data_IF_088291560863
#
_entry.id   IF_088291560863
#
_cell.length_a   1.000
_cell.length_b   1.000
_cell.length_c   1.000
_cell.angle_alpha   90.00
_cell.angle_beta   90.00
_cell.angle_gamma   90.00
#
_symmetry.space_group_name_H-M   'P 1'
#
loop_
_entity.id
_entity.type
_entity.pdbx_description
1 polymer ?
#
# COMPACT_ATOMS: atom_id res chain seq x y z
N UNK A 1 7.45 -7.66 -6.04
CA UNK A 1 6.01 -6.57 -5.71
C UNK A 1 5.66 -6.99 -4.36
N UNK A 2 5.79 -7.98 -3.88
CA UNK A 2 5.44 -8.08 -2.29
C UNK A 2 6.07 -7.17 -1.38
N UNK A 3 7.29 -7.44 -1.19
CA UNK A 3 8.82 -6.56 -0.93
C UNK A 3 8.49 -5.30 -0.76
N UNK A 4 8.27 -4.82 -2.25
CA UNK A 4 8.10 -3.10 -2.23
C UNK A 4 6.67 -2.84 -1.58
N UNK A 5 6.08 -3.52 -1.19
CA UNK A 5 4.62 -3.00 -0.54
C UNK A 5 4.75 -2.97 0.70
N UNK A 6 5.42 -4.16 1.41
CA UNK A 6 5.73 -4.41 2.77
C UNK A 6 6.63 -3.54 3.24
N UNK A 7 7.90 -3.06 2.65
CA UNK A 7 8.80 -1.84 2.51
C UNK A 7 7.91 -0.25 2.92
N UNK A 8 7.19 -0.31 1.81
CA UNK A 8 6.44 1.04 2.24
C UNK A 8 5.49 1.23 3.77
N UNK A 9 5.21 -0.17 3.83
CA UNK A 9 4.29 -0.34 4.97
C UNK A 9 5.29 -0.60 6.12
N UNK A 10 6.08 -0.53 6.47
CA UNK A 10 7.14 -0.60 7.60
C UNK A 10 7.36 0.87 7.59
N UNK A 11 8.18 0.86 6.02
CA UNK A 11 8.46 2.98 6.27
C UNK A 11 7.24 3.58 7.15
N UNK A 12 5.78 3.85 6.48
CA UNK A 12 4.63 4.44 7.42
C UNK A 12 5.27 3.79 8.65
N UNK A 13 4.93 2.56 9.45
CA UNK A 13 4.68 2.23 10.39
C UNK A 13 5.75 3.13 11.34
N UNK A 14 6.76 2.73 11.14
CA UNK A 14 8.30 3.26 11.11
C UNK A 14 8.05 4.93 11.69
N UNK A 15 7.69 5.69 10.24
CA UNK A 15 7.43 7.46 10.79
C UNK A 15 6.36 7.54 11.26
N UNK A 16 5.41 6.63 11.63
CA UNK A 16 4.26 6.93 12.55
C UNK A 16 4.94 6.71 14.20
N UNK A 17 5.38 5.52 14.56
CA UNK A 17 6.12 5.38 15.83
C UNK A 17 7.20 6.56 16.41
N UNK A 18 7.79 6.65 15.08
CA UNK A 18 8.95 7.44 15.91
C UNK A 18 8.03 9.32 15.75
N UNK A 19 7.02 9.69 15.45
CA UNK A 19 6.10 10.69 15.80
C UNK A 19 5.54 10.82 17.15
N UNK A 20 4.83 9.31 17.45
CA UNK A 20 4.49 9.20 18.72
C UNK A 20 5.53 9.46 19.99
N UNK A 21 6.57 8.56 19.57
CA UNK A 21 7.55 8.84 20.67
C UNK A 21 8.01 10.59 21.11
N UNK A 22 8.46 10.97 19.72
CA UNK A 22 9.09 12.32 19.54
C UNK A 22 7.46 13.51 20.31
N UNK A 23 6.44 13.30 19.97
CA UNK A 23 5.57 13.92 20.49
C UNK A 23 5.02 13.39 21.98
N UNK A 24 4.99 12.27 22.70
CA UNK A 24 5.15 11.76 24.29
C UNK A 24 6.46 12.12 24.89
N UNK A 25 7.45 12.66 24.26
CA UNK A 25 9.05 13.12 24.86
C UNK A 25 8.96 15.06 24.97
N UNK A 26 8.02 15.29 23.82
CA UNK A 26 7.59 16.67 24.09
C UNK A 26 6.86 16.98 25.25
N UNK A 27 5.80 16.35 25.04
CA UNK A 27 4.45 16.45 26.39
C UNK A 27 5.62 16.09 27.98
N UNK A 28 5.61 15.38 28.13
CA UNK A 28 6.63 15.18 29.01
C UNK A 28 7.70 16.61 29.32
N UNK A 29 8.43 16.46 28.53
CA UNK A 29 9.08 17.77 28.80
C UNK A 29 9.30 19.29 28.74
N UNK A 30 8.05 19.49 28.12
CA UNK A 30 7.05 20.66 28.45
C UNK A 30 6.68 20.82 29.65
N UNK A 31 5.84 19.39 30.26
CA UNK A 31 5.34 19.37 31.74
C UNK A 31 6.43 19.53 32.52
N UNK A 32 7.74 19.28 32.35
CA UNK A 32 8.76 19.26 33.54
C UNK A 32 9.52 20.55 33.41
N UNK A 33 9.24 21.07 32.03
CA UNK A 33 10.03 22.73 32.26
C UNK A 33 9.14 23.52 33.01
N UNK A 34 7.42 23.24 32.91
CA UNK A 34 6.88 24.10 33.81
C UNK A 34 7.33 24.11 35.29
N UNK A 35 7.31 23.30 35.77
CA UNK A 35 8.00 22.71 37.14
C UNK A 35 9.37 23.21 37.31
N UNK A 36 9.85 23.25 36.51
CA UNK A 36 11.61 23.33 36.86
C UNK A 36 12.18 24.33 37.87
N UNK A 37 12.98 24.13 38.61
CA UNK A 37 14.10 24.87 39.08
C UNK A 37 14.95 25.77 38.09
N UNK A 38 15.93 26.71 38.69
CA UNK A 38 16.68 27.28 38.03
C UNK A 38 17.76 26.44 37.20
N UNK A 39 18.09 25.07 38.35
CA UNK A 39 19.57 24.44 37.83
C UNK A 39 19.15 23.51 36.89
N UNK A 40 17.70 23.08 36.76
CA UNK A 40 17.39 21.47 35.63
C UNK A 40 16.67 22.18 34.18
N UNK A 41 15.95 23.97 34.39
CA UNK A 41 15.25 24.56 33.37
C UNK A 41 16.68 24.43 32.08
N UNK A 42 18.09 24.69 32.55
CA UNK A 42 18.51 24.50 30.66
C UNK A 42 18.86 23.27 29.96
N UNK A 43 18.96 22.02 30.99
CA UNK A 43 18.95 21.28 31.05
C UNK A 43 18.05 20.79 29.83
N UNK A 44 16.24 20.85 30.35
CA UNK A 44 15.18 20.65 29.37
C UNK A 44 14.91 21.66 28.56
N UNK A 45 15.73 22.92 28.87
CA UNK A 45 15.27 23.90 26.90
C UNK A 45 16.10 22.80 25.89
N UNK A 46 17.47 22.35 26.47
CA UNK A 46 18.21 21.77 25.49
C UNK A 46 17.78 20.29 25.03
N UNK A 47 16.94 19.73 25.86
CA UNK A 47 16.18 18.60 25.44
C UNK A 47 14.98 18.65 24.26
N UNK A 48 14.35 19.66 24.51
CA UNK A 48 13.42 20.48 23.70
C UNK A 48 13.61 20.82 22.39
N UNK A 49 14.85 21.95 22.21
CA UNK A 49 15.59 22.02 21.26
C UNK A 49 16.34 20.70 20.23
N UNK A 50 16.60 19.39 20.70
CA UNK A 50 16.93 18.34 20.08
C UNK A 50 15.72 17.67 19.72
N UNK A 51 14.79 17.50 20.80
CA UNK A 51 13.33 17.01 20.21
C UNK A 51 13.26 17.96 18.95
N UNK A 52 13.15 18.98 18.61
CA UNK A 52 12.93 20.11 17.48
C UNK A 52 13.37 19.70 16.86
N UNK A 53 14.61 19.31 16.60
CA UNK A 53 15.56 18.79 15.52
C UNK A 53 15.35 17.12 14.95
N UNK A 54 14.78 16.66 15.98
CA UNK A 54 14.60 15.17 15.47
C UNK A 54 13.03 15.26 15.19
N UNK A 55 12.09 16.22 15.35
CA UNK A 55 10.90 16.54 14.50
C UNK A 55 11.19 16.86 13.15
N UNK A 56 11.93 18.00 13.00
CA UNK A 56 12.00 18.42 11.48
C UNK A 56 12.70 17.72 11.07
N UNK A 57 13.77 16.67 11.33
CA UNK A 57 14.13 15.37 10.16
C UNK A 57 12.98 14.89 10.25
N UNK A 58 12.21 14.01 10.85
CA UNK A 58 11.30 13.30 10.74
C UNK A 58 9.96 13.76 9.60
N UNK A 59 10.00 15.27 9.56
CA UNK A 59 9.27 15.71 8.92
C UNK A 59 9.64 15.72 7.49
N UNK A 60 10.73 15.89 6.77
CA UNK A 60 11.72 15.63 6.19
C UNK A 60 11.18 14.38 5.30
N UNK A 61 11.55 13.55 5.99
CA UNK A 61 11.51 11.70 5.66
C UNK A 61 9.98 11.57 5.45
N UNK A 62 8.99 12.50 6.25
CA UNK A 62 7.86 12.00 5.89
C UNK A 62 7.42 12.90 4.52
N UNK A 63 7.86 13.92 4.04
CA UNK A 63 8.01 14.54 2.55
C UNK A 63 8.32 13.75 1.63
N UNK A 64 9.60 13.16 1.95
CA UNK A 64 9.76 12.08 1.01
C UNK A 64 9.26 10.81 0.71
N UNK A 65 8.56 10.22 1.81
CA UNK A 65 8.22 9.09 1.87
C UNK A 65 6.61 9.39 1.10
N UNK A 66 5.45 10.91 1.32
CA UNK A 66 4.58 11.35 0.83
C UNK A 66 4.72 11.51 -0.98
N UNK A 67 5.88 11.72 -0.78
CA UNK A 67 5.71 12.28 -2.73
C UNK A 67 6.29 11.21 -3.22
N UNK A 68 7.39 9.87 -2.91
CA UNK A 68 7.03 8.67 -3.48
C UNK A 68 5.38 7.73 -3.13
N UNK A 69 4.86 8.12 -2.80
CA UNK A 69 3.45 7.04 -2.96
C UNK A 69 2.84 8.44 -3.68
N UNK A 70 2.82 9.50 -3.84
CA UNK A 70 2.67 10.49 -4.79
C UNK A 70 2.73 10.06 -6.20
N UNK A 71 3.94 9.62 -6.29
CA UNK A 71 4.30 9.21 -8.03
C UNK A 71 4.13 7.73 -8.40
N UNK A 72 3.87 6.63 -7.34
CA UNK A 72 3.39 5.78 -7.44
C UNK A 72 1.94 5.84 -7.54
N UNK A 73 1.45 6.31 -7.05
CA UNK A 73 -0.30 6.50 -7.39
C UNK A 73 -0.37 6.55 -8.91
N UNK A 74 0.31 8.30 -9.16
CA UNK A 74 0.27 8.31 -10.82
C UNK A 74 1.27 7.55 -11.93
N UNK A 75 1.94 6.43 -11.11
CA UNK A 75 2.22 5.65 -12.89
C UNK A 75 1.79 4.87 -12.88
N UNK A 76 2.02 4.78 -14.05
CA UNK A 76 0.97 4.07 -15.58
C UNK A 76 0.91 2.35 -14.97
N UNK A 77 1.56 1.85 -14.27
CA UNK A 77 2.20 0.58 -13.50
C UNK A 77 0.90 0.43 -13.03
N UNK A 78 1.25 1.73 -11.52
CA UNK A 78 -0.22 1.34 -11.10
C UNK A 78 -1.86 1.47 -11.09
N UNK A 79 -1.80 2.23 -12.72
CA UNK A 79 -3.14 2.82 -13.01
C UNK A 79 -3.54 1.35 -13.74
N UNK A 80 -2.78 0.58 -14.37
CA UNK A 80 -2.64 -0.65 -15.28
C UNK A 80 -3.40 -2.08 -14.39
N UNK A 81 -2.51 -1.80 -12.96
CA UNK A 81 -3.06 -2.43 -11.63
C UNK A 81 -4.50 -2.48 -11.24
N UNK A 82 -4.98 -1.38 -10.82
CA UNK A 82 -6.41 -0.97 -10.59
C UNK A 82 -7.27 -1.38 -11.88
N UNK A 83 -7.05 -1.01 -12.71
CA UNK A 83 -7.68 -1.88 -13.93
C UNK A 83 -7.94 -3.18 -14.22
N UNK A 84 -6.73 -3.52 -13.93
CA UNK A 84 -6.89 -5.41 -14.22
C UNK A 84 -7.47 -5.60 -12.35
N UNK A 85 -7.44 -5.13 -11.65
CA UNK A 85 -8.02 -5.38 -10.07
C UNK A 85 -9.38 -5.07 -10.60
N UNK A 86 -10.29 -4.33 -11.11
CA UNK A 86 -11.54 -3.98 -11.16
C UNK A 86 -12.27 -4.85 -11.96
N UNK A 87 -11.67 -5.56 -13.41
CA UNK A 87 -12.27 -6.13 -14.01
C UNK A 87 -12.17 -7.53 -13.99
N UNK A 88 -11.55 -8.16 -12.77
CA UNK A 88 -11.49 -9.33 -12.11
C UNK A 88 -12.05 -9.18 -11.36
N UNK A 89 -12.19 -8.47 -10.18
CA UNK A 89 -13.33 -8.10 -9.35
C UNK A 89 -14.61 -8.06 -10.20
N UNK A 90 -14.96 -7.89 -10.98
CA UNK A 90 -16.30 -7.88 -12.12
C UNK A 90 -16.81 -9.14 -12.78
N UNK A 91 -15.64 -9.59 -12.91
CA UNK A 91 -15.89 -11.18 -13.56
C UNK A 91 -15.96 -12.30 -12.22
N UNK A 92 -15.28 -12.12 -11.39
CA UNK A 92 -15.82 -12.59 -10.24
C UNK A 92 -16.98 -12.89 -9.67
N UNK A 93 -18.07 -11.62 -9.75
CA UNK A 93 -19.10 -11.39 -9.51
C UNK A 93 -19.75 -11.98 -10.61
N UNK A 94 -19.42 -12.13 -11.83
CA UNK A 94 -20.23 -12.12 -13.00
C UNK A 94 -20.56 -13.78 -12.97
N UNK A 95 -19.14 -14.72 -12.65
CA UNK A 95 -19.05 -16.02 -12.59
C UNK A 95 -19.84 -17.04 -11.65
N UNK A 96 -20.12 -16.04 -10.34
CA UNK A 96 -20.93 -16.51 -9.17
C UNK A 96 -22.91 -16.25 -9.52
N UNK A 97 -22.77 -15.45 -11.04
CA UNK A 97 -24.21 -15.39 -10.97
C UNK A 97 -25.35 -15.81 -12.59
N UNK A 98 -24.17 -17.43 -12.94
CA UNK A 98 -24.35 -17.77 -14.29
C UNK A 98 -25.04 -18.95 -14.13
N UNK A 99 -26.09 -19.11 -12.82
CA UNK A 99 -26.50 -20.28 -13.42
C UNK A 99 -27.93 -19.45 -14.31
N UNK A 100 -27.99 -20.24 -15.75
CA UNK A 100 -28.98 -20.16 -16.51
C UNK A 100 -29.41 -18.79 -17.41
N UNK A 101 -28.86 -18.00 -18.56
CA UNK A 101 -29.55 -18.79 -19.42
C UNK A 101 -28.87 -18.38 -20.71
N UNK A 102 -29.25 -19.83 -21.68
CA UNK A 102 -28.82 -20.13 -23.02
C UNK A 102 -28.46 -19.17 -23.72
N UNK A 103 -27.47 -19.13 -23.98
CA UNK A 103 -27.24 -18.40 -25.67
C UNK A 103 -26.74 -18.93 -26.42
N UNK A 104 -26.82 -20.09 -27.42
CA UNK A 104 -26.13 -20.39 -28.49
C UNK A 104 -24.39 -20.83 -28.83
N UNK A 105 -24.04 -21.29 -27.95
CA UNK A 105 -22.41 -21.96 -27.88
C UNK A 105 -23.53 -23.60 -28.19
N UNK A 106 -23.93 -23.97 -29.15
CA UNK A 106 -23.92 -25.53 -29.55
C UNK A 106 -22.62 -26.15 -28.68
N UNK A 107 -23.61 -26.91 -27.59
CA UNK A 107 -22.81 -27.62 -27.21
C UNK A 107 -22.49 -28.97 -28.00
N UNK A 108 -21.00 -28.53 -28.43
CA UNK A 108 -20.21 -29.62 -29.51
C UNK A 108 -20.13 -31.08 -28.62
N UNK A 109 -20.17 -31.81 -28.71
CA UNK A 109 -20.11 -33.22 -27.92
C UNK A 109 -18.54 -33.29 -28.08
N UNK A 110 -18.28 -34.07 -26.95
CA UNK A 110 -17.37 -34.60 -26.73
C UNK A 110 -16.57 -35.71 -27.82
N UNK A 111 -17.49 -35.93 -28.54
CA UNK A 111 -17.38 -37.10 -29.72
C UNK A 111 -17.24 -36.48 -31.13
N UNK A 112 -17.94 -35.48 -31.09
CA UNK A 112 -18.03 -34.15 -32.24
C UNK A 112 -16.57 -33.47 -32.84
N UNK A 113 -15.92 -33.27 -31.33
CA UNK A 113 -14.59 -32.94 -31.21
C UNK A 113 -13.48 -33.76 -31.60
N UNK A 114 -13.60 -34.74 -31.21
CA UNK A 114 -12.71 -36.14 -31.77
C UNK A 114 -13.13 -36.23 -33.26
N UNK A 115 -14.55 -35.80 -33.75
CA UNK A 115 -14.41 -36.48 -35.52
C UNK A 115 -13.58 -35.19 -36.05
N UNK A 116 -13.88 -33.88 -35.61
CA UNK A 116 -13.00 -32.70 -35.92
C UNK A 116 -11.52 -32.93 -35.85
N UNK A 117 -11.15 -33.69 -34.98
CA UNK A 117 -9.28 -33.55 -34.93
C UNK A 117 -8.80 -34.79 -35.87
N UNK A 118 -9.70 -35.76 -35.84
CA UNK A 118 -9.46 -37.12 -37.06
C UNK A 118 -9.24 -36.42 -38.35
N UNK A 119 -10.44 -35.20 -38.97
CA UNK A 119 -10.06 -34.78 -39.92
C UNK A 119 -8.86 -33.94 -40.51
N UNK A 120 -7.95 -33.02 -39.31
CA UNK A 120 -6.71 -32.17 -39.22
C UNK A 120 -5.45 -33.22 -39.28
N UNK A 121 -5.70 -34.00 -40.35
CA UNK A 121 -4.50 -34.32 -40.72
C UNK A 121 -3.57 -33.75 -41.06
N UNK A 122 -2.87 -32.81 -40.01
CA UNK A 122 -1.68 -31.64 -40.09
C UNK A 122 -0.53 -32.46 -40.31
N UNK A 123 -0.18 -34.17 -40.43
CA UNK A 123 0.73 -34.75 -40.94
C UNK A 123 1.02 -35.95 -41.88
N UNK A 124 0.31 -35.23 -43.25
CA UNK A 124 0.45 -36.11 -44.21
C UNK A 124 0.57 -34.87 -45.77
#
# INVERSE_FOLDING_TARGET
>A
VGEFANCLIEARNELQHKSEIIQRKFTITKALLFKADRSSFDRLCQQIYKLETEQKRLEEDAVVYNRLQEQLKLSPAYKTMLEIGARMESKAGADDNSESVDSEFAEISFEELLAQEKKDSFWY
#
